data_IF_947219426059
#
_entry.id   IF_947219426059
#
_cell.length_a   1.000
_cell.length_b   1.000
_cell.length_c   1.000
_cell.angle_alpha   90.00
_cell.angle_beta   90.00
_cell.angle_gamma   90.00
#
_symmetry.space_group_name_H-M   'P 1'
#
loop_
_entity.id
_entity.type
_entity.pdbx_description
1 polymer ?
#
# COMPACT_ATOMS: atom_id res chain seq x y z
N UNK A 1 13.15 -13.05 -21.39
CA UNK A 1 11.58 -12.72 -20.69
C UNK A 1 11.45 -12.06 -19.54
N UNK A 2 11.01 -10.87 -19.49
CA UNK A 2 10.04 -10.16 -18.08
C UNK A 2 9.68 -11.42 -17.18
N UNK A 3 10.35 -11.78 -15.85
CA UNK A 3 9.59 -12.07 -15.12
C UNK A 3 8.72 -11.32 -14.12
N UNK A 4 7.41 -12.09 -14.21
CA UNK A 4 6.16 -11.29 -13.09
C UNK A 4 6.22 -12.30 -11.83
N UNK A 5 7.27 -12.61 -11.90
CA UNK A 5 6.91 -13.34 -10.28
C UNK A 5 7.26 -12.41 -8.90
N UNK A 6 6.73 -12.54 -8.21
CA UNK A 6 6.86 -11.83 -6.90
C UNK A 6 7.69 -12.36 -5.59
N UNK A 7 8.32 -11.42 -4.76
CA UNK A 7 9.04 -12.15 -3.68
C UNK A 7 7.73 -12.08 -2.67
N UNK A 8 8.18 -13.38 -1.77
CA UNK A 8 7.48 -13.60 -0.64
C UNK A 8 8.18 -14.00 0.33
N UNK A 9 8.25 -13.66 1.86
CA UNK A 9 8.93 -14.22 2.79
C UNK A 9 8.67 -15.24 3.85
N UNK A 10 7.60 -15.84 3.62
CA UNK A 10 7.12 -16.56 4.01
C UNK A 10 7.11 -18.18 3.20
N UNK A 11 8.22 -18.99 3.53
CA UNK A 11 8.27 -20.40 2.73
C UNK A 11 8.08 -22.09 3.22
N UNK A 12 6.60 -21.97 3.81
CA UNK A 12 6.49 -23.18 4.03
C UNK A 12 5.53 -23.89 3.83
N UNK A 13 5.20 -24.95 3.80
CA UNK A 13 4.02 -25.97 2.95
C UNK A 13 2.71 -26.22 4.03
N UNK A 14 2.35 -25.56 3.88
CA UNK A 14 0.50 -26.07 5.37
C UNK A 14 -0.41 -24.79 3.96
N UNK A 15 -1.93 -24.80 4.63
CA UNK A 15 -3.27 -24.12 4.89
C UNK A 15 -2.49 -23.21 5.92
N UNK A 16 -1.72 -21.79 5.53
CA UNK A 16 -1.52 -20.93 5.81
C UNK A 16 -2.45 -19.59 6.28
N UNK A 17 -3.01 -19.14 7.32
CA UNK A 17 -4.05 -18.48 7.66
C UNK A 17 -3.59 -17.10 6.88
N UNK A 18 -4.17 -16.43 5.94
CA UNK A 18 -3.62 -15.41 5.24
C UNK A 18 -3.75 -14.20 6.52
N UNK A 19 -4.64 -14.42 7.36
CA UNK A 19 -4.50 -13.06 8.61
C UNK A 19 -3.38 -13.27 9.92
N UNK A 20 -3.04 -11.70 10.12
CA UNK A 20 -2.28 -11.68 10.79
C UNK A 20 -2.44 -12.42 12.44
N UNK A 21 -1.86 -13.03 12.77
CA UNK A 21 -1.66 -13.83 14.23
C UNK A 21 -0.76 -13.80 14.41
N UNK A 22 0.05 -12.96 15.15
CA UNK A 22 1.45 -13.05 16.94
C UNK A 22 1.24 -14.14 17.34
N UNK A 23 0.97 -15.18 17.56
CA UNK A 23 0.75 -16.33 18.77
C UNK A 23 1.86 -15.80 20.23
N UNK A 24 0.82 -15.89 21.38
CA UNK A 24 2.17 -15.79 22.27
C UNK A 24 1.38 -14.38 23.70
N UNK A 25 0.36 -14.04 23.39
CA UNK A 25 0.00 -12.92 24.23
C UNK A 25 -1.00 -13.89 25.36
N UNK A 26 -1.23 -15.19 25.31
CA UNK A 26 -1.92 -15.75 26.63
C UNK A 26 -3.40 -15.63 26.27
N UNK A 27 -3.82 -14.89 25.70
CA UNK A 27 -5.28 -14.53 25.72
C UNK A 27 -6.12 -14.36 24.53
N UNK A 28 -7.31 -14.79 24.00
CA UNK A 28 -7.99 -14.07 22.97
C UNK A 28 -8.89 -12.93 23.89
N UNK A 29 -9.18 -12.16 22.58
CA UNK A 29 -10.45 -10.80 22.09
C UNK A 29 -11.81 -11.05 22.10
N UNK A 30 -13.10 -11.75 22.77
CA UNK A 30 -14.32 -12.12 21.74
C UNK A 30 -15.17 -10.60 22.54
N UNK A 31 -15.48 -9.91 21.18
CA UNK A 31 -16.70 -9.02 21.02
C UNK A 31 -18.03 -9.81 20.63
N UNK A 32 -19.07 -8.87 21.13
CA UNK A 32 -20.46 -9.48 21.38
C UNK A 32 -20.82 -8.63 20.26
N UNK A 33 -20.56 -9.86 18.77
CA UNK A 33 -20.56 -9.43 17.49
C UNK A 33 -21.39 -10.90 16.49
N UNK A 34 -22.15 -10.59 15.25
CA UNK A 34 -22.79 -11.76 14.89
C UNK A 34 -21.66 -11.61 13.67
N UNK A 35 -21.03 -12.96 13.82
CA UNK A 35 -20.50 -13.35 12.54
C UNK A 35 -21.12 -15.24 11.99
N UNK A 36 -20.43 -15.42 10.72
CA UNK A 36 -20.56 -16.68 10.07
C UNK A 36 -18.79 -16.76 9.46
N UNK A 37 -19.24 -17.84 8.62
CA UNK A 37 -17.79 -18.31 8.17
C UNK A 37 -16.95 -17.36 7.61
N UNK A 38 -17.43 -16.46 6.89
CA UNK A 38 -17.48 -15.54 5.81
C UNK A 38 -17.31 -14.36 6.05
N UNK A 39 -18.14 -13.73 6.89
CA UNK A 39 -18.38 -11.98 7.75
C UNK A 39 -18.38 -12.14 8.88
N UNK A 40 -18.37 -10.50 9.09
CA UNK A 40 -18.31 -9.98 10.23
C UNK A 40 -19.29 -9.02 10.40
N UNK A 41 -20.80 -8.90 11.01
CA UNK A 41 -21.63 -8.22 10.98
C UNK A 41 -21.74 -7.11 12.04
N UNK A 42 -21.59 -5.80 12.20
CA UNK A 42 -22.23 -4.75 12.81
C UNK A 42 -22.96 -4.22 12.71
N UNK A 43 -23.93 -3.62 13.98
CA UNK A 43 -24.74 -2.83 13.88
C UNK A 43 -24.17 -1.55 14.38
N UNK A 44 -24.01 -0.50 13.89
CA UNK A 44 -23.29 0.94 14.17
C UNK A 44 -24.53 2.16 14.57
N UNK A 45 -24.40 2.91 15.78
CA UNK A 45 -25.38 3.94 15.38
C UNK A 45 -24.70 5.16 15.58
N UNK A 46 -24.81 5.97 13.91
CA UNK A 46 -23.89 6.98 13.88
C UNK A 46 -24.41 8.54 14.70
N UNK A 47 -24.11 8.70 15.73
CA UNK A 47 -24.63 9.70 16.08
C UNK A 47 -24.06 11.35 16.18
N UNK A 48 -25.07 12.40 15.12
CA UNK A 48 -23.91 13.65 15.18
C UNK A 48 -24.73 14.75 15.19
N UNK A 49 -24.22 16.04 15.00
CA UNK A 49 -25.20 17.48 15.36
C UNK A 49 -25.21 17.92 14.00
N UNK A 50 -26.27 17.57 13.11
CA UNK A 50 -26.45 18.98 12.16
C UNK A 50 -26.36 20.48 12.63
N UNK A 51 -25.78 21.27 11.57
CA UNK A 51 -25.98 22.64 12.63
C UNK A 51 -25.92 23.44 10.85
N UNK A 52 -27.85 24.64 11.13
CA UNK A 52 -27.78 25.16 10.68
C UNK A 52 -27.82 26.60 11.22
N UNK A 53 -27.00 27.54 10.42
CA UNK A 53 -27.18 28.91 10.68
C UNK A 53 -28.26 29.85 10.21
N UNK A 54 -29.36 30.38 10.23
CA UNK A 54 -31.00 30.96 10.13
C UNK A 54 -29.66 32.25 9.60
N UNK A 55 -30.89 32.54 9.40
CA UNK A 55 -31.21 34.75 8.36
C UNK A 55 -30.63 35.51 9.69
N UNK A 56 -30.94 34.86 11.08
CA UNK A 56 -30.60 36.31 11.85
C UNK A 56 -29.51 36.11 12.67
N UNK A 57 -28.56 34.76 11.72
CA UNK A 57 -27.24 34.67 12.65
C UNK A 57 -27.37 33.27 13.87
N UNK A 58 -28.46 32.92 14.05
CA UNK A 58 -28.50 31.95 14.91
C UNK A 58 -28.07 30.93 14.66
N UNK A 59 -27.41 30.10 15.62
CA UNK A 59 -26.97 28.72 14.66
C UNK A 59 -27.44 27.54 15.92
N UNK A 60 -28.35 27.09 14.97
CA UNK A 60 -29.92 25.96 15.51
C UNK A 60 -28.68 24.68 15.23
N UNK A 61 -28.83 23.79 16.33
CA UNK A 61 -28.06 22.52 16.34
C UNK A 61 -28.75 21.36 16.15
N UNK A 62 -28.67 20.82 15.71
CA UNK A 62 -30.06 19.57 15.74
C UNK A 62 -29.29 18.31 16.05
N UNK A 63 -29.60 17.11 16.77
CA UNK A 63 -29.14 16.00 16.37
C UNK A 63 -29.56 14.75 15.59
N UNK A 64 -28.56 14.56 14.90
CA UNK A 64 -28.93 13.82 13.51
C UNK A 64 -28.71 11.70 14.19
N UNK A 65 -29.26 10.85 14.10
CA UNK A 65 -29.31 9.53 14.05
C UNK A 65 -29.26 8.99 12.53
N UNK A 66 -27.75 7.77 12.30
CA UNK A 66 -28.56 7.05 11.21
C UNK A 66 -27.90 6.00 12.37
N UNK A 67 -28.78 4.37 11.35
CA UNK A 67 -28.04 3.05 11.52
C UNK A 67 -27.35 2.51 10.62
N UNK A 68 -26.28 2.20 10.73
CA UNK A 68 -25.77 1.60 9.60
C UNK A 68 -25.51 0.03 10.26
N UNK A 69 -25.77 -0.91 8.67
CA UNK A 69 -25.51 -2.34 8.84
C UNK A 69 -24.34 -2.01 8.58
N UNK A 70 -22.91 -2.65 9.01
CA UNK A 70 -21.53 -2.91 8.43
C UNK A 70 -21.33 -4.25 8.55
N UNK A 71 -21.12 -4.92 7.10
CA UNK A 71 -20.59 -6.10 6.81
C UNK A 71 -18.95 -5.71 6.43
N UNK A 72 -18.38 -7.04 7.16
CA UNK A 72 -16.88 -6.92 6.97
C UNK A 72 -16.44 -8.30 6.89
N UNK A 73 -15.93 -8.81 5.33
CA UNK A 73 -15.52 -9.98 4.97
C UNK A 73 -14.07 -10.13 5.36
N UNK A 74 -14.00 -11.56 5.90
CA UNK A 74 -13.05 -12.02 7.02
C UNK A 74 -11.43 -12.50 6.14
N UNK A 75 -10.21 -12.05 6.17
CA UNK A 75 -9.01 -12.21 5.69
C UNK A 75 -9.18 -14.22 5.22
N UNK A 76 -10.09 -14.70 4.29
CA UNK A 76 -9.67 -15.91 4.59
C UNK A 76 -8.51 -16.47 3.66
N UNK A 77 -8.25 -17.41 1.91
CA UNK A 77 -7.75 -17.62 1.66
C UNK A 77 -7.31 -17.29 0.02
N UNK A 78 -7.55 -15.53 0.23
CA UNK A 78 -7.37 -14.59 -0.42
C UNK A 78 -6.06 -14.20 -0.54
N UNK A 79 -5.17 -14.26 -2.01
CA UNK A 79 -3.84 -13.57 -2.15
C UNK A 79 -3.53 -12.47 -2.62
N UNK A 80 -3.24 -11.49 -1.61
CA UNK A 80 -2.90 -10.09 -2.11
C UNK A 80 -1.68 -10.06 -2.57
N UNK A 81 -1.57 -9.35 -3.49
CA UNK A 81 -0.58 -8.51 -4.14
C UNK A 81 -0.27 -7.36 -3.88
N UNK A 82 0.75 -6.24 -3.51
CA UNK A 82 1.37 -4.86 -3.84
C UNK A 82 2.49 -4.65 -4.78
N UNK A 83 1.91 -4.06 -5.48
CA UNK A 83 2.78 -3.48 -6.49
C UNK A 83 3.18 -2.04 -6.12
N UNK A 84 4.73 -1.81 -5.76
CA UNK A 84 5.35 -0.73 -5.48
C UNK A 84 5.97 0.07 -6.76
N UNK A 85 5.43 1.12 -6.97
CA UNK A 85 6.55 2.28 -7.50
C UNK A 85 7.52 2.91 -7.21
N UNK A 86 8.56 2.91 -7.66
CA UNK A 86 10.07 3.29 -7.01
C UNK A 86 10.26 2.07 -5.70
N UNK A 87 10.58 0.85 -6.31
CA UNK A 87 10.58 -0.44 -5.05
C UNK A 87 11.80 -0.66 -5.18
N UNK A 88 13.01 0.27 -5.80
CA UNK A 88 13.78 -0.25 -5.32
C UNK A 88 14.69 0.97 -4.25
N UNK A 89 13.83 1.85 -3.99
CA UNK A 89 14.10 3.32 -3.02
C UNK A 89 14.08 2.61 -1.36
N UNK A 90 14.27 3.48 -0.96
CA UNK A 90 14.67 3.88 0.02
C UNK A 90 13.80 3.06 0.92
N UNK A 91 12.43 3.79 1.06
CA UNK A 91 11.08 3.48 1.91
C UNK A 91 11.05 1.59 1.29
N UNK A 92 10.70 1.34 0.02
CA UNK A 92 9.99 0.05 -0.40
C UNK A 92 11.22 -0.98 -0.18
N UNK A 93 12.51 -0.67 -0.03
CA UNK A 93 13.58 -1.67 0.40
C UNK A 93 13.32 -1.74 1.88
N UNK A 94 13.55 -0.64 2.31
CA UNK A 94 13.31 -0.66 4.01
C UNK A 94 11.79 -1.60 4.56
N UNK A 95 10.87 -1.26 4.00
CA UNK A 95 9.48 -1.85 4.24
C UNK A 95 9.70 -3.75 4.30
N UNK A 96 10.46 -3.69 2.72
CA UNK A 96 10.15 -5.19 2.46
C UNK A 96 11.24 -6.04 2.93
N UNK A 97 12.72 -5.17 3.34
CA UNK A 97 13.69 -5.73 4.58
C UNK A 97 13.27 -5.77 5.68
N UNK A 98 12.34 -5.09 5.82
CA UNK A 98 11.54 -5.22 7.55
C UNK A 98 11.14 -6.52 7.91
N UNK A 99 9.97 -6.64 6.41
CA UNK A 99 9.17 -7.81 6.88
C UNK A 99 10.03 -8.86 6.48
N UNK A 100 11.37 -9.19 5.87
CA UNK A 100 11.55 -10.03 5.62
C UNK A 100 12.67 -10.68 6.81
N UNK A 101 12.96 -9.99 7.84
CA UNK A 101 13.94 -9.68 9.06
C UNK A 101 13.35 -10.53 10.10
N UNK A 102 11.68 -9.29 9.87
CA UNK A 102 10.71 -10.43 10.83
C UNK A 102 9.82 -11.72 10.61
N UNK A 103 9.77 -11.97 9.50
CA UNK A 103 9.50 -13.11 8.86
C UNK A 103 10.57 -14.49 9.35
N UNK A 104 11.45 -14.01 9.44
CA UNK A 104 12.98 -14.53 9.94
C UNK A 104 13.04 -15.14 11.25
N UNK A 105 12.16 -13.93 12.03
CA UNK A 105 12.29 -13.80 13.31
C UNK A 105 14.12 -13.39 13.33
N UNK A 106 14.57 -12.68 12.79
CA UNK A 106 15.90 -12.35 13.00
C UNK A 106 16.04 -11.66 14.42
N UNK A 107 17.52 -12.10 14.81
CA UNK A 107 18.03 -11.19 15.82
C UNK A 107 19.42 -10.77 15.28
N UNK A 108 20.09 -9.81 15.67
CA UNK A 108 21.19 -9.04 15.41
C UNK A 108 22.01 -8.55 16.45
N UNK A 109 23.01 -8.21 16.30
CA UNK A 109 23.76 -7.09 17.29
C UNK A 109 24.18 -5.88 16.63
N UNK A 110 23.23 -4.63 17.23
CA UNK A 110 23.88 -3.09 16.70
C UNK A 110 25.48 -2.63 17.51
N UNK A 111 25.66 -1.58 17.37
CA UNK A 111 26.37 -1.30 18.35
C UNK A 111 26.97 -1.02 19.71
N UNK A 112 25.59 -1.24 19.96
CA UNK A 112 25.14 -1.16 21.90
C UNK A 112 24.58 -2.74 21.90
N UNK A 113 23.56 -3.37 21.89
CA UNK A 113 23.11 -4.00 22.04
C UNK A 113 22.56 -5.42 21.12
N UNK A 114 22.29 -6.38 21.69
CA UNK A 114 20.98 -7.49 20.52
C UNK A 114 20.01 -7.02 20.32
N UNK A 115 19.71 -6.85 19.20
CA UNK A 115 18.07 -6.39 18.40
C UNK A 115 17.20 -7.45 18.33
N UNK A 116 16.07 -7.96 18.26
CA UNK A 116 15.05 -8.79 17.32
C UNK A 116 14.41 -7.75 16.30
N UNK A 117 14.02 -8.36 15.42
CA UNK A 117 12.81 -7.56 14.20
C UNK A 117 11.56 -7.53 15.04
N UNK A 118 11.13 -6.49 14.46
CA UNK A 118 9.73 -5.92 14.76
C UNK A 118 9.00 -5.12 14.26
N UNK A 119 7.66 -5.29 14.56
CA UNK A 119 7.22 -3.85 13.56
C UNK A 119 6.75 -2.87 14.00
N UNK A 120 7.68 -2.19 14.86
CA UNK A 120 7.60 -1.33 15.80
C UNK A 120 7.69 0.28 14.70
N UNK A 121 6.57 1.07 14.91
CA UNK A 121 5.75 1.90 14.54
C UNK A 121 4.57 1.91 13.16
N UNK A 122 4.37 0.57 13.13
CA UNK A 122 3.28 -0.19 12.56
C UNK A 122 2.01 0.25 13.65
N UNK A 123 0.71 1.26 13.57
CA UNK A 123 -0.27 1.21 13.99
C UNK A 123 -0.80 0.11 14.59
N UNK A 124 -0.95 -0.77 13.31
CA UNK A 124 -1.96 -1.80 13.12
C UNK A 124 -1.03 -3.44 13.96
N UNK A 125 0.19 -3.07 14.03
CA UNK A 125 1.13 -3.80 14.56
C UNK A 125 1.82 -3.71 15.64
N UNK A 126 1.58 -2.77 16.21
CA UNK A 126 2.06 -2.25 17.13
C UNK A 126 1.43 -1.17 18.52
N UNK A 127 0.47 -1.22 17.98
CA UNK A 127 -0.38 -0.22 19.26
C UNK A 127 -1.36 -1.13 19.68
N UNK A 128 -1.96 -0.67 21.06
CA UNK A 128 -3.20 -0.97 21.90
C UNK A 128 -4.31 0.13 21.48
N UNK A 129 -5.28 -0.56 21.54
CA UNK A 129 -6.50 -0.19 21.98
C UNK A 129 -7.07 -0.02 22.70
N UNK A 130 -7.52 0.94 23.46
CA UNK A 130 -8.57 0.64 24.95
C UNK A 130 -9.99 0.18 24.74
N UNK A 131 -9.84 -1.25 25.04
CA UNK A 131 -11.39 -2.18 25.03
C UNK A 131 -12.54 -1.54 26.11
N UNK A 132 -12.08 -1.29 27.23
CA UNK A 132 -13.12 -0.75 28.37
C UNK A 132 -12.39 -0.57 29.55
N UNK A 133 -13.30 -0.92 30.57
CA UNK A 133 -12.71 -0.89 31.69
C UNK A 133 -13.02 -2.54 32.99
N UNK A 134 -12.49 -3.02 33.52
CA UNK A 134 -12.50 -4.28 34.00
C UNK A 134 -13.63 -4.25 35.70
N UNK A 135 -14.54 -4.19 36.17
CA UNK A 135 -15.53 -3.30 36.83
C UNK A 135 -14.97 -4.06 38.61
N UNK A 136 -14.13 -5.34 38.62
CA UNK A 136 -13.75 -5.73 39.60
C UNK A 136 -12.31 -5.04 40.14
N UNK A 137 -11.95 -4.91 39.19
CA UNK A 137 -10.24 -4.17 39.58
C UNK A 137 -10.11 -2.43 39.27
N UNK A 138 -11.26 -1.84 38.79
CA UNK A 138 -11.62 -0.54 37.86
C UNK A 138 -10.46 -0.19 37.34
N UNK A 139 -10.11 -1.35 36.42
CA UNK A 139 -8.65 -0.80 35.66
C UNK A 139 -9.27 -0.76 34.21
N UNK A 140 -8.14 -0.08 33.52
CA UNK A 140 -8.94 0.44 31.79
C UNK A 140 -8.16 -1.41 31.46
N UNK A 141 -8.81 -1.70 30.41
CA UNK A 141 -8.52 -3.25 29.74
C UNK A 141 -8.40 -2.41 28.21
N UNK A 142 -7.01 -3.18 27.66
CA UNK A 142 -6.58 -2.76 26.29
C UNK A 142 -5.91 -3.80 26.07
N UNK A 143 -6.57 -3.81 24.35
CA UNK A 143 -5.78 -4.97 23.32
C UNK A 143 -4.76 -4.62 22.12
N UNK A 144 -3.85 -5.20 21.40
CA UNK A 144 -2.93 -4.99 20.31
C UNK A 144 -4.48 -5.04 19.44
N UNK A 145 -4.35 -3.79 18.24
CA UNK A 145 -5.30 -3.59 17.27
C UNK A 145 -5.74 -4.88 16.55
N UNK A 146 -4.39 -5.52 15.65
CA UNK A 146 -4.50 -7.12 15.10
C UNK A 146 -5.45 -8.08 15.63
N UNK A 147 -5.87 -7.78 16.77
CA UNK A 147 -6.87 -9.47 17.60
C UNK A 147 -8.28 -8.49 17.58
N UNK A 148 -8.51 -7.48 17.07
CA UNK A 148 -9.64 -7.36 16.62
C UNK A 148 -10.34 -7.56 15.59
N UNK A 149 -9.68 -6.95 14.63
CA UNK A 149 -10.01 -7.37 13.10
C UNK A 149 -8.87 -8.37 12.35
N UNK A 150 -9.48 -8.80 11.44
CA UNK A 150 -8.42 -9.50 10.70
C UNK A 150 -7.60 -8.86 9.55
N UNK A 151 -6.73 -8.53 9.90
CA UNK A 151 -5.83 -8.11 8.68
C UNK A 151 -4.60 -8.87 7.94
N UNK A 152 -4.14 -8.60 6.83
CA UNK A 152 -3.49 -9.27 6.19
C UNK A 152 -1.60 -9.22 6.86
N UNK A 153 -1.53 -10.61 6.49
CA UNK A 153 -0.08 -11.09 7.00
C UNK A 153 1.21 -10.64 6.30
N UNK A 154 1.55 -9.04 6.73
CA UNK A 154 2.92 -8.88 5.81
C UNK A 154 3.73 -9.73 5.29
N UNK A 155 3.72 -10.99 5.60
CA UNK A 155 4.71 -11.70 5.15
C UNK A 155 4.24 -12.75 3.91
N UNK A 156 2.68 -12.55 4.00
CA UNK A 156 2.02 -13.28 3.16
C UNK A 156 1.37 -12.63 1.98
N UNK A 157 1.90 -11.66 1.77
CA UNK A 157 1.86 -10.55 0.85
C UNK A 157 2.66 -11.08 -0.42
N UNK A 158 2.14 -10.97 -1.44
CA UNK A 158 3.27 -10.93 -2.67
C UNK A 158 3.47 -9.68 -3.64
N UNK A 159 4.78 -9.30 -3.02
CA UNK A 159 5.85 -8.11 -3.22
C UNK A 159 6.06 -7.97 -4.82
N UNK A 160 5.85 -6.78 -5.92
CA UNK A 160 6.53 -6.73 -6.66
C UNK A 160 6.09 -5.21 -7.09
N UNK A 161 7.09 -4.71 -8.39
CA UNK A 161 7.03 -3.20 -8.54
C UNK A 161 8.03 -2.66 -9.48
N UNK A 162 8.10 -1.31 -9.95
CA UNK A 162 8.84 -0.90 -11.00
C UNK A 162 10.13 0.20 -10.45
N UNK A 163 10.86 0.04 -11.02
CA UNK A 163 11.97 1.37 -10.33
C UNK A 163 12.35 1.83 -11.86
N UNK A 164 12.54 2.78 -12.29
CA UNK A 164 13.35 3.68 -13.22
C UNK A 164 14.76 3.09 -13.30
N UNK A 165 15.08 2.45 -11.90
CA UNK A 165 17.07 1.76 -12.16
C UNK A 165 16.70 0.15 -11.87
N UNK A 166 17.62 -0.64 -13.01
CA UNK A 166 17.20 -1.99 -12.59
C UNK A 166 18.39 -2.58 -11.85
N UNK A 167 18.30 -1.66 -10.74
CA UNK A 167 19.22 -2.15 -9.73
C UNK A 167 18.49 -3.73 -8.65
N UNK A 168 19.19 -4.74 -8.81
CA UNK A 168 18.32 -6.07 -8.10
C UNK A 168 18.08 -5.24 -6.40
N UNK A 169 17.62 -5.49 -5.55
CA UNK A 169 16.67 -5.04 -4.41
C UNK A 169 17.54 -5.20 -3.46
N UNK A 170 18.48 -6.57 -3.84
CA UNK A 170 19.40 -7.16 -2.79
C UNK A 170 20.39 -5.97 -2.73
N UNK A 171 21.07 -5.53 -3.78
CA UNK A 171 21.92 -4.19 -4.40
C UNK A 171 21.55 -2.81 -3.54
N UNK A 172 20.33 -2.84 -4.01
CA UNK A 172 19.47 -1.86 -3.25
C UNK A 172 19.71 -1.78 -1.16
N UNK A 173 19.86 -2.83 -1.13
CA UNK A 173 19.64 -2.73 0.80
C UNK A 173 21.05 -2.20 0.99
N UNK A 174 22.06 -2.37 0.19
CA UNK A 174 23.52 -2.26 0.28
C UNK A 174 23.62 -0.66 0.17
N UNK A 175 22.79 0.05 -0.99
CA UNK A 175 22.83 1.62 -1.54
C UNK A 175 22.43 2.31 -0.63
N UNK A 176 21.17 1.90 0.12
CA UNK A 176 20.18 2.69 0.64
C UNK A 176 20.69 3.22 1.89
N UNK A 177 21.82 2.41 2.83
CA UNK A 177 22.30 2.71 3.78
C UNK A 177 21.30 2.30 5.11
N UNK A 178 20.31 1.53 4.92
CA UNK A 178 19.34 1.95 6.21
C UNK A 178 19.41 0.79 7.50
N UNK A 179 20.33 -0.37 6.67
CA UNK A 179 19.80 -1.35 7.67
C UNK A 179 21.29 -1.39 7.80
N UNK A 180 21.65 -1.98 9.17
CA UNK A 180 23.05 -2.81 9.53
C UNK A 180 23.83 -3.73 8.81
N UNK A 181 25.31 -4.13 8.41
CA UNK A 181 25.61 -4.80 7.70
C UNK A 181 25.50 -5.92 8.09
N UNK A 182 24.96 -6.34 8.82
CA UNK A 182 25.07 -8.25 9.60
C UNK A 182 23.27 -8.05 9.15
N UNK A 183 21.91 -7.18 9.61
CA UNK A 183 20.99 -7.71 8.72
C UNK A 183 20.86 -7.71 7.61
N UNK A 184 21.53 -6.60 6.34
CA UNK A 184 21.29 -6.72 5.65
C UNK A 184 22.23 -8.63 4.30
N UNK A 185 23.48 -9.29 5.05
CA UNK A 185 23.95 -10.15 4.88
C UNK A 185 22.98 -11.58 5.26
N UNK A 186 22.06 -11.15 6.24
CA UNK A 186 20.76 -12.17 6.57
C UNK A 186 19.72 -12.16 5.73
N UNK A 187 19.34 -10.75 4.84
CA UNK A 187 18.44 -10.63 4.15
C UNK A 187 18.18 -11.06 2.44
N UNK A 188 19.74 -9.93 2.14
CA UNK A 188 19.47 -10.00 0.77
C UNK A 188 19.52 -10.66 -0.62
N UNK A 189 19.45 -12.24 0.59
CA UNK A 189 19.20 -13.53 -0.86
C UNK A 189 17.57 -13.41 -0.97
N UNK A 190 16.71 -13.06 -0.02
CA UNK A 190 15.54 -13.32 0.17
C UNK A 190 15.09 -12.09 -0.82
N UNK A 191 15.54 -10.95 -1.08
CA UNK A 191 14.97 -9.59 -1.71
C UNK A 191 15.81 -10.29 -3.37
N UNK A 192 16.20 -11.05 -3.95
CA UNK A 192 16.59 -10.98 -5.10
C UNK A 192 15.44 -10.93 -6.09
N UNK A 193 15.23 -9.60 -6.43
CA UNK A 193 14.61 -9.11 -7.14
C UNK A 193 14.64 -8.12 -8.37
N UNK A 194 14.66 -8.17 -9.51
CA UNK A 194 14.72 -6.92 -10.67
C UNK A 194 13.64 -5.93 -10.62
N UNK A 195 12.99 -4.81 -10.92
CA UNK A 195 12.76 -4.13 -10.78
C UNK A 195 11.73 -4.50 -12.50
N UNK A 196 10.78 -4.29 -12.67
CA UNK A 196 10.09 -3.92 -13.36
C UNK A 196 10.15 -2.46 -14.51
N UNK A 197 10.54 -2.89 -15.64
CA UNK A 197 10.58 -1.00 -16.53
C UNK A 197 9.31 -0.37 -16.14
N UNK A 198 9.64 0.88 -15.44
CA UNK A 198 9.08 1.73 -15.17
C UNK A 198 8.29 3.07 -15.70
N UNK A 199 7.39 3.87 -15.84
CA UNK A 199 7.30 4.88 -16.37
C UNK A 199 8.10 5.97 -16.30
N UNK A 200 8.94 6.29 -17.13
CA UNK A 200 9.53 8.09 -17.00
C UNK A 200 9.26 8.54 -18.59
N UNK A 201 9.13 10.00 -18.16
CA UNK A 201 9.10 11.15 -18.35
C UNK A 201 10.10 12.30 -18.87
N UNK A 202 11.09 12.14 -19.42
CA UNK A 202 12.48 13.20 -19.35
C UNK A 202 12.48 14.33 -19.32
N UNK A 203 12.77 14.82 -18.05
CA UNK A 203 12.65 16.36 -18.29
C UNK A 203 11.72 17.20 -17.41
N UNK A 204 10.32 16.46 -17.32
CA UNK A 204 9.38 16.63 -17.27
C UNK A 204 8.28 16.37 -15.64
N UNK A 205 9.05 15.85 -14.75
CA UNK A 205 8.35 15.77 -13.24
C UNK A 205 9.44 15.55 -11.97
N UNK A 206 10.63 15.11 -12.64
CA UNK A 206 11.41 14.64 -11.18
C UNK A 206 12.57 15.71 -11.22
N UNK A 207 13.34 15.65 -10.34
CA UNK A 207 14.56 16.80 -10.01
C UNK A 207 15.18 15.85 -11.09
N UNK A 208 16.14 16.76 -12.13
CA UNK A 208 17.29 16.58 -13.21
C UNK A 208 18.56 15.39 -12.69
N UNK A 209 18.72 15.66 -11.26
CA UNK A 209 19.64 14.84 -10.99
C UNK A 209 19.42 13.38 -11.05
N UNK A 210 18.06 12.90 -11.42
CA UNK A 210 17.85 11.35 -10.85
C UNK A 210 18.16 10.73 -12.44
N UNK A 211 18.31 11.70 -13.54
CA UNK A 211 18.81 11.13 -15.04
C UNK A 211 19.76 10.13 -15.18
N UNK A 212 21.01 10.35 -14.21
CA UNK A 212 21.87 9.50 -13.84
C UNK A 212 21.62 7.68 -13.67
N UNK A 213 20.44 7.76 -12.95
CA UNK A 213 19.94 6.70 -12.66
C UNK A 213 18.89 5.59 -13.23
N UNK A 214 18.80 6.40 -14.60
CA UNK A 214 17.40 5.92 -15.35
C UNK A 214 18.13 4.92 -16.08
N UNK A 215 17.92 3.48 -15.97
CA UNK A 215 18.14 2.49 -17.16
C UNK A 215 17.22 1.37 -17.59
N UNK A 216 15.81 2.19 -16.83
CA UNK A 216 14.74 0.51 -17.17
C UNK A 216 13.44 1.36 -17.16
N UNK A 217 13.20 2.01 -18.35
CA UNK A 217 12.20 2.08 -18.53
C UNK A 217 11.32 1.87 -19.60
N UNK A 218 9.79 1.92 -19.92
CA UNK A 218 8.96 1.82 -20.85
C UNK A 218 8.93 2.60 -22.04
N UNK A 219 8.97 2.12 -23.15
CA UNK A 219 9.18 2.99 -24.41
C UNK A 219 7.98 2.54 -25.27
N UNK A 220 6.82 4.27 -25.43
CA UNK A 220 5.63 3.77 -26.32
C UNK A 220 5.61 5.33 -27.46
N UNK A 221 4.99 5.26 -28.57
CA UNK A 221 4.51 6.14 -29.46
C UNK A 221 3.80 7.39 -28.70
N UNK A 222 3.10 7.24 -27.53
CA UNK A 222 2.22 7.79 -26.85
C UNK A 222 2.02 6.97 -25.58
N UNK A 223 2.00 8.44 -24.36
CA UNK A 223 1.69 7.89 -23.46
C UNK A 223 0.34 6.84 -22.90
N UNK A 224 -0.63 6.90 -23.70
CA UNK A 224 -1.36 5.91 -23.77
C UNK A 224 -0.96 4.45 -23.74
N UNK A 225 0.18 4.46 -24.87
CA UNK A 225 0.82 2.87 -25.27
C UNK A 225 1.07 2.60 -23.93
N UNK A 226 2.00 3.38 -23.50
CA UNK A 226 2.81 3.10 -22.20
C UNK A 226 1.73 2.43 -20.92
N UNK A 227 0.57 3.34 -20.86
CA UNK A 227 -0.77 3.10 -19.66
C UNK A 227 -1.16 1.60 -20.35
N UNK A 228 -1.44 1.05 -21.20
CA UNK A 228 -1.21 0.02 -21.96
C UNK A 228 -0.52 -1.14 -21.38
N UNK A 229 0.82 -0.62 -21.86
CA UNK A 229 1.91 -1.99 -21.26
C UNK A 229 1.69 -1.90 -19.57
N UNK A 230 1.68 -0.68 -18.87
CA UNK A 230 1.54 -1.03 -16.64
C UNK A 230 0.27 -2.03 -16.80
N UNK A 231 -0.41 -1.64 -17.26
CA UNK A 231 -2.28 -2.47 -17.69
C UNK A 231 -1.13 -4.04 -17.66
N UNK A 232 -0.78 -4.48 -18.66
CA UNK A 232 -0.34 -5.55 -19.16
C UNK A 232 0.65 -6.20 -17.88
N UNK A 233 1.70 -5.61 -17.63
CA UNK A 233 2.30 -5.70 -16.35
C UNK A 233 1.28 -6.14 -15.05
N UNK A 234 0.63 -5.19 -14.80
CA UNK A 234 -0.49 -5.87 -13.44
C UNK A 234 -1.09 -6.48 -13.51
N UNK A 235 -1.82 -7.35 -15.05
CA UNK A 235 -2.48 -8.48 -15.10
C UNK A 235 -1.47 -10.00 -15.25
N UNK A 236 -0.29 -9.55 -16.21
CA UNK A 236 0.87 -10.31 -15.84
C UNK A 236 1.27 -10.62 -14.27
N UNK A 237 1.16 -9.90 -13.38
CA UNK A 237 1.81 -10.19 -12.09
C UNK A 237 0.33 -10.79 -11.45
N UNK A 238 -0.73 -10.30 -11.60
CA UNK A 238 -1.85 -11.01 -10.87
C UNK A 238 -1.88 -12.30 -11.00
N UNK A 239 -1.70 -12.83 -12.44
CA UNK A 239 -1.98 -14.20 -12.95
C UNK A 239 -0.70 -15.01 -12.42
N UNK A 240 0.33 -14.42 -12.98
CA UNK A 240 1.66 -15.40 -12.74
C UNK A 240 1.77 -15.43 -11.05
N UNK A 241 1.01 -14.88 -10.30
CA UNK A 241 1.05 -15.09 -8.26
C UNK A 241 0.19 -15.62 -8.00
N UNK A 242 -0.87 -15.79 -9.23
CA UNK A 242 -2.31 -16.37 -8.64
C UNK A 242 -3.18 -15.32 -7.40
N UNK A 243 -2.87 -14.01 -7.98
CA UNK A 243 -3.86 -13.02 -6.68
C UNK A 243 -5.12 -13.00 -7.23
N UNK A 244 -6.08 -12.76 -5.66
CA UNK A 244 -7.29 -12.76 -5.53
C UNK A 244 -7.53 -10.86 -6.13
N UNK A 245 -6.42 -10.61 -5.32
CA UNK A 245 -6.31 -8.93 -4.82
C UNK A 245 -5.20 -8.35 -4.81
N UNK A 246 -5.20 -6.96 -5.63
CA UNK A 246 -3.40 -6.13 -5.79
C UNK A 246 -3.90 -4.79 -5.82
N UNK A 247 -3.11 -4.35 -5.25
CA UNK A 247 -3.15 -2.98 -4.83
C UNK A 247 -1.67 -2.24 -5.53
N UNK A 248 -1.67 -1.08 -5.80
CA UNK A 248 -0.60 -0.13 -6.47
C UNK A 248 -0.34 0.95 -5.63
N UNK A 249 1.13 1.18 -5.27
CA UNK A 249 1.28 1.84 -4.27
C UNK A 249 2.83 2.52 -4.93
N UNK A 250 2.57 4.08 -4.83
CA UNK A 250 3.57 4.88 -5.30
C UNK A 250 4.48 5.16 -3.90
N UNK A 251 5.44 4.89 -4.06
CA UNK A 251 6.51 5.25 -3.45
C UNK A 251 7.97 5.68 -4.38
N UNK A 252 7.27 6.04 -5.28
CA UNK A 252 9.00 7.00 -6.39
C UNK A 252 8.81 8.38 -5.84
N UNK A 253 10.11 8.52 -6.79
CA UNK A 253 10.35 10.00 -6.37
C UNK A 253 9.78 11.08 -6.65
N UNK A 254 9.41 12.41 -5.64
CA UNK A 254 8.26 13.46 -5.55
C UNK A 254 8.28 13.97 -7.16
N UNK A 255 7.08 14.18 -7.80
CA UNK A 255 7.18 14.70 -9.07
C UNK A 255 6.05 16.07 -8.11
N UNK A 256 6.45 17.23 -9.30
CA UNK A 256 5.71 18.25 -8.94
C UNK A 256 4.50 18.26 -9.45
N UNK A 257 3.54 19.28 -8.88
CA UNK A 257 2.13 18.93 -8.96
C UNK A 257 1.81 19.54 -10.77
N UNK A 258 1.05 19.43 -11.27
CA UNK A 258 0.28 19.66 -12.14
C UNK A 258 -1.18 20.40 -12.53
N UNK A 259 -0.81 21.32 -13.09
CA UNK A 259 -2.64 22.09 -13.23
C UNK A 259 -3.61 21.22 -13.39
N UNK A 260 -5.04 21.73 -13.11
CA UNK A 260 -5.85 21.29 -13.66
C UNK A 260 -6.34 22.37 -14.38
N UNK A 261 -6.61 22.01 -15.70
CA UNK A 261 -7.17 22.14 -17.44
C UNK A 261 -7.90 21.46 -17.64
N UNK A 262 -9.13 22.12 -17.68
CA UNK A 262 -10.63 22.31 -18.11
C UNK A 262 -10.38 20.90 -19.91
N UNK A 263 -10.59 20.37 -20.17
CA UNK A 263 -11.04 19.68 -21.15
C UNK A 263 -9.75 18.52 -21.75
N UNK A 264 -8.67 18.68 -20.26
CA UNK A 264 -7.71 17.68 -20.54
C UNK A 264 -7.43 16.72 -19.38
N UNK A 265 -7.77 17.01 -18.01
CA UNK A 265 -7.31 16.25 -17.02
C UNK A 265 -8.29 16.53 -16.15
N UNK A 266 -9.64 17.21 -16.43
CA UNK A 266 -10.94 17.28 -15.69
C UNK A 266 -11.49 16.17 -15.71
N UNK A 267 -11.58 15.38 -17.00
CA UNK A 267 -12.27 14.13 -16.79
C UNK A 267 -11.94 13.08 -17.23
N UNK A 268 -12.57 11.91 -16.68
CA UNK A 268 -11.96 10.52 -17.18
C UNK A 268 -11.74 10.25 -18.63
N UNK A 269 -12.41 10.99 -19.49
CA UNK A 269 -12.29 10.45 -21.28
C UNK A 269 -11.73 11.68 -21.25
N UNK A 270 -11.29 12.91 -20.77
CA UNK A 270 -10.25 13.65 -21.34
C UNK A 270 -9.31 13.61 -20.96
N UNK A 271 -8.68 12.77 -19.50
CA UNK A 271 -7.22 12.26 -19.06
C UNK A 271 -6.75 11.38 -20.58
N UNK A 272 -7.83 10.14 -20.46
CA UNK A 272 -7.52 9.60 -21.65
C UNK A 272 -6.94 9.86 -22.93
N UNK A 273 -7.46 10.79 -23.49
CA UNK A 273 -7.32 11.61 -24.42
C UNK A 273 -5.83 12.87 -24.32
N UNK A 274 -6.04 12.75 -23.19
CA UNK A 274 -4.65 14.21 -23.05
C UNK A 274 -3.31 12.71 -23.22
N UNK A 275 -3.56 11.50 -22.76
CA UNK A 275 -2.61 10.31 -22.66
C UNK A 275 -2.18 10.01 -24.32
N UNK A 276 -3.06 10.11 -25.07
CA UNK A 276 -2.71 9.72 -26.64
C UNK A 276 -2.08 10.58 -27.64
N UNK A 277 -2.43 11.76 -26.61
CA UNK A 277 -1.98 13.33 -27.56
C UNK A 277 -0.54 13.50 -26.89
N UNK A 278 -0.03 12.41 -25.88
CA UNK A 278 1.07 13.03 -25.13
C UNK A 278 1.47 14.35 -24.62
N UNK A 279 -0.27 14.39 -24.07
CA UNK A 279 -0.10 16.01 -23.35
C UNK A 279 0.75 16.37 -22.08
N UNK A 280 1.48 16.85 -21.79
CA UNK A 280 2.35 17.51 -21.30
C UNK A 280 2.31 17.39 -19.35
N UNK A 281 1.21 17.48 -19.22
CA UNK A 281 0.88 17.75 -18.13
C UNK A 281 -0.01 16.37 -17.60
N UNK A 282 0.43 15.38 -18.43
CA UNK A 282 -0.02 13.37 -18.07
C UNK A 282 1.47 13.06 -17.18
N UNK A 283 1.47 12.98 -15.89
CA UNK A 283 2.87 12.57 -15.19
C UNK A 283 2.63 11.45 -14.84
N UNK A 284 3.59 10.59 -14.99
CA UNK A 284 3.93 8.96 -14.77
C UNK A 284 3.27 8.79 -13.23
N UNK A 285 2.66 9.40 -12.25
CA UNK A 285 2.04 8.79 -11.07
C UNK A 285 0.35 8.60 -11.90
N UNK A 286 -0.06 9.46 -12.39
CA UNK A 286 -1.48 9.36 -13.29
C UNK A 286 -1.47 8.12 -13.96
N UNK A 287 -0.35 7.76 -14.82
CA UNK A 287 -0.21 6.56 -15.52
C UNK A 287 -0.29 5.50 -14.65
N UNK A 288 0.00 5.54 -13.52
CA UNK A 288 -0.14 4.07 -12.72
C UNK A 288 -1.41 4.27 -11.99
N UNK A 289 -1.75 5.30 -11.48
CA UNK A 289 -3.51 5.80 -11.31
C UNK A 289 -4.54 5.02 -12.22
N UNK A 290 -3.83 5.80 -13.44
CA UNK A 290 -5.09 5.18 -14.68
C UNK A 290 -5.26 3.84 -14.76
N UNK A 291 -3.91 2.90 -14.59
CA UNK A 291 -3.49 1.64 -14.90
C UNK A 291 -4.61 0.92 -13.52
N UNK A 292 -3.81 1.71 -12.06
CA UNK A 292 -4.85 0.43 -11.34
C UNK A 292 -6.00 0.83 -11.27
N UNK A 293 -6.68 2.27 -11.51
CA UNK A 293 -8.23 2.04 -11.71
C UNK A 293 -9.00 1.03 -12.64
N UNK A 294 -8.18 1.33 -13.75
CA UNK A 294 -8.09 0.49 -15.08
C UNK A 294 -8.27 -0.96 -14.71
N UNK A 295 -7.71 -1.68 -14.25
CA UNK A 295 -7.31 -3.06 -13.47
C UNK A 295 -8.11 -3.27 -11.78
N UNK A 296 -9.31 -2.31 -12.11
CA UNK A 296 -10.08 -2.86 -10.60
C UNK A 296 -9.00 -2.65 -9.28
N UNK A 297 -7.90 -1.66 -9.67
CA UNK A 297 -6.67 -2.08 -8.42
C UNK A 297 -7.00 -0.61 -7.40
N UNK A 298 -6.91 -1.21 -6.17
CA UNK A 298 -6.40 0.47 -5.45
C UNK A 298 -5.30 0.82 -5.85
N UNK A 299 -5.36 2.48 -5.75
CA UNK A 299 -4.01 2.96 -5.89
C UNK A 299 -4.16 4.30 -4.58
N UNK A 300 -2.91 3.92 -4.09
CA UNK A 300 -2.49 4.53 -3.04
C UNK A 300 -1.35 5.55 -3.13
N UNK A 301 -1.47 6.53 -3.27
CA UNK A 301 -0.29 8.02 -3.58
C UNK A 301 0.45 8.36 -1.94
N UNK A 302 1.93 8.05 -1.42
CA UNK A 302 2.42 8.18 -1.10
C UNK A 302 3.69 9.42 -0.66
N UNK A 303 3.30 10.07 -1.69
CA UNK A 303 3.65 11.23 -1.97
C UNK A 303 2.55 12.35 -2.35
N UNK A 304 3.60 13.57 -2.23
CA UNK A 304 2.60 14.67 -2.23
C UNK A 304 2.64 15.40 -3.37
N UNK A 305 2.84 15.21 -4.33
CA UNK A 305 1.87 15.78 -5.90
C UNK A 305 0.71 15.16 -5.83
N UNK A 306 -0.19 15.82 -6.80
CA UNK A 306 -1.27 16.07 -6.73
C UNK A 306 -1.48 14.77 -7.60
N UNK A 307 -1.56 13.79 -8.02
CA UNK A 307 -1.66 12.55 -8.36
C UNK A 307 -3.46 12.58 -9.04
N UNK A 308 -3.71 12.46 -8.17
CA UNK A 308 -5.60 12.36 -7.69
C UNK A 308 -6.21 13.98 -8.00
N UNK A 309 -5.79 14.28 -9.19
CA UNK A 309 -6.50 15.59 -9.61
C UNK A 309 -7.94 15.50 -9.95
N UNK A 310 -8.56 16.43 -8.87
CA UNK A 310 -10.38 16.17 -9.08
C UNK A 310 -10.98 16.01 -10.49
N UNK A 311 -11.85 14.77 -10.68
CA UNK A 311 -12.43 14.80 -11.43
C UNK A 311 -14.09 15.25 -11.44
N UNK A 312 -14.42 16.01 -12.91
CA UNK A 312 -16.30 16.33 -12.42
C UNK A 312 -16.52 15.19 -13.13
N UNK A 313 -17.26 14.38 -12.88
CA UNK A 313 -18.31 13.11 -13.13
C UNK A 313 -17.97 11.99 -12.54
N UNK A 314 -17.32 11.37 -11.79
CA UNK A 314 -16.58 10.38 -11.56
C UNK A 314 -17.18 9.82 -10.07
N UNK A 315 -18.52 10.05 -10.54
CA UNK A 315 -19.48 8.98 -9.44
C UNK A 315 -20.21 7.89 -10.32
#
# INVERSE_FOLDING_TARGET
METYKGIQFFSNKGTVKNAFKKSNLGYEVMLDRKEDENFIYSNYEHVETQVEKDSKGMVVCKKYKNTYEILVEKVKEKRLGVLLVGIGGNNATTMLGGICANAKDLSYMNKCDLKRSNYLGSVFLSSNIRLGYNEKDKEHAYAPIYKLIDIYNPENIVYGGWDINNMNLKDCLVRNKVFDNEVIEKIKDDLDYVPLKSVYFKGNFIAGNQQRRVNNILYGKNKLEILEQVREQIRNFKKQNNLNELIVLWSGNTEKNIPHIPGVNDTFLNILHACKKNHESVSPSVIYALAAILENSPFINSSPQNTLVPQKGAN
#
